data_IF_117062987503
#
_entry.id   IF_117062987503
#
_cell.length_a   1.000
_cell.length_b   1.000
_cell.length_c   1.000
_cell.angle_alpha   90.00
_cell.angle_beta   90.00
_cell.angle_gamma   90.00
#
_symmetry.space_group_name_H-M   'P 1'
#
loop_
_entity.id
_entity.type
_entity.pdbx_description
1 polymer ?
#
# COMPACT_ATOMS: atom_id res chain seq x y z
N UNK A 1 32.01 -3.49 13.15
CA UNK A 1 31.68 -2.38 12.73
C UNK A 1 30.42 -2.59 11.24
N UNK A 2 29.21 -2.37 10.92
CA UNK A 2 29.04 -2.31 9.82
C UNK A 2 29.35 -1.16 8.87
N UNK A 3 30.46 -0.77 8.06
CA UNK A 3 30.67 -0.01 7.32
C UNK A 3 28.89 0.71 6.31
N UNK A 4 28.78 2.22 6.61
CA UNK A 4 27.67 1.77 6.00
C UNK A 4 27.84 2.22 3.84
N UNK A 5 26.90 1.43 3.30
CA UNK A 5 27.27 1.11 2.29
C UNK A 5 27.51 2.38 1.47
N UNK A 6 28.79 2.25 0.67
CA UNK A 6 29.82 2.96 -0.27
C UNK A 6 28.71 3.72 -1.61
N UNK A 7 27.83 4.60 -1.38
CA UNK A 7 26.74 5.30 -2.19
C UNK A 7 26.94 6.97 -1.74
N UNK A 8 27.01 7.49 -3.50
CA UNK A 8 26.50 8.91 -3.00
C UNK A 8 25.78 8.92 -2.33
N UNK A 9 25.91 10.19 -0.57
CA UNK A 9 25.08 10.77 -0.22
C UNK A 9 24.03 11.79 -0.76
N UNK A 10 23.08 12.15 -1.59
CA UNK A 10 22.19 12.77 -1.83
C UNK A 10 22.52 14.15 -1.12
N UNK A 11 22.31 15.32 -2.10
CA UNK A 11 22.57 16.59 -1.41
C UNK A 11 21.23 17.12 -0.62
N UNK A 12 20.28 16.30 -0.74
CA UNK A 12 18.98 16.68 0.27
C UNK A 12 18.41 15.34 0.73
N UNK A 13 17.97 15.22 1.96
CA UNK A 13 17.26 14.44 2.17
C UNK A 13 16.28 13.72 1.98
N UNK A 14 16.14 12.71 0.99
CA UNK A 14 14.59 12.67 0.65
C UNK A 14 13.89 11.64 1.66
N UNK A 15 14.05 10.71 2.64
CA UNK A 15 13.84 9.94 3.48
C UNK A 15 14.71 9.94 4.91
N UNK A 16 14.06 9.91 6.01
CA UNK A 16 14.95 9.31 7.22
C UNK A 16 13.90 7.92 8.06
N UNK A 17 14.35 7.03 8.16
CA UNK A 17 13.97 5.88 8.89
C UNK A 17 14.52 4.87 10.01
N UNK A 18 13.85 4.78 11.08
CA UNK A 18 14.60 3.75 11.82
C UNK A 18 14.16 2.10 11.20
N UNK A 19 15.16 1.65 11.20
CA UNK A 19 15.05 0.13 10.95
C UNK A 19 15.59 -0.72 11.70
N UNK A 20 13.89 -1.79 12.86
CA UNK A 20 14.23 -2.96 13.68
C UNK A 20 14.57 -3.75 13.07
N UNK A 21 15.73 -4.65 12.96
CA UNK A 21 15.93 -5.83 12.41
C UNK A 21 15.06 -7.16 13.60
N UNK A 22 14.47 -8.06 13.27
CA UNK A 22 14.13 -9.23 14.01
C UNK A 22 15.15 -10.57 13.74
N UNK A 23 15.43 -11.69 14.40
CA UNK A 23 16.13 -12.39 14.08
C UNK A 23 15.27 -13.65 13.59
N UNK A 24 14.17 -13.50 13.57
CA UNK A 24 13.05 -13.94 12.79
C UNK A 24 11.83 -13.48 12.81
N UNK A 25 10.81 -13.68 11.86
CA UNK A 25 9.97 -12.65 11.45
C UNK A 25 8.60 -13.51 12.30
N UNK A 26 7.83 -12.87 13.33
CA UNK A 26 7.12 -13.34 14.49
C UNK A 26 5.31 -13.41 12.63
N UNK A 27 4.64 -14.20 13.44
CA UNK A 27 3.62 -14.61 12.62
C UNK A 27 2.69 -13.21 12.53
N UNK A 28 1.74 -12.61 11.34
CA UNK A 28 1.32 -11.67 11.09
C UNK A 28 0.09 -11.95 12.34
N UNK A 29 -0.46 -10.97 12.80
CA UNK A 29 -1.78 -10.65 13.50
C UNK A 29 -2.99 -11.04 11.97
N UNK A 30 -4.06 -11.53 12.89
CA UNK A 30 -5.24 -11.76 11.91
C UNK A 30 -5.77 -10.68 11.83
N UNK A 31 -6.64 -10.12 10.02
CA UNK A 31 -6.89 -8.87 9.87
C UNK A 31 -8.15 -9.43 10.17
N UNK A 32 -9.30 -8.20 10.35
CA UNK A 32 -10.76 -8.40 10.13
C UNK A 32 -11.19 -8.55 8.84
N UNK A 33 -11.95 -9.11 8.71
CA UNK A 33 -12.34 -9.77 7.33
C UNK A 33 -13.04 -8.17 6.67
N UNK A 34 -13.49 -8.00 5.60
CA UNK A 34 -14.33 -7.10 5.00
C UNK A 34 -15.91 -6.97 5.63
N UNK A 35 -16.46 -5.64 5.85
CA UNK A 35 -17.80 -6.02 6.67
C UNK A 35 -18.69 -6.42 5.96
N UNK A 36 -18.38 -5.75 4.99
CA UNK A 36 -19.87 -6.31 3.38
C UNK A 36 -19.07 -6.13 2.20
N UNK A 37 -19.49 -6.27 0.86
CA UNK A 37 -19.16 -5.86 -0.14
C UNK A 37 -18.44 -4.79 -0.69
N UNK A 38 -17.48 -4.72 -1.30
CA UNK A 38 -17.09 -3.47 -1.34
C UNK A 38 -17.88 -2.13 -2.49
N UNK A 39 -18.32 -0.91 -2.56
CA UNK A 39 -18.62 -0.51 -3.64
C UNK A 39 -17.56 -0.10 -3.88
N UNK A 40 -17.67 -0.25 -5.47
CA UNK A 40 -16.37 0.45 -6.44
C UNK A 40 -15.75 2.04 -6.59
N UNK A 41 -14.90 2.20 -6.02
CA UNK A 41 -14.38 2.84 -6.27
C UNK A 41 -12.84 3.17 -7.37
N UNK A 42 -12.62 4.48 -7.73
CA UNK A 42 -11.70 4.87 -8.69
C UNK A 42 -10.18 4.67 -8.32
N UNK A 43 -9.60 4.15 -8.95
CA UNK A 43 -8.16 4.30 -8.62
C UNK A 43 -7.31 5.71 -9.18
N UNK A 44 -7.28 6.42 -8.13
CA UNK A 44 -6.81 8.13 -8.68
C UNK A 44 -5.48 8.10 -8.63
N UNK A 45 -4.43 7.30 -9.05
CA UNK A 45 -3.41 7.18 -9.23
C UNK A 45 -3.06 6.19 -11.08
N UNK A 46 -4.40 6.02 -11.85
CA UNK A 46 -4.73 5.59 -13.26
C UNK A 46 -5.47 6.63 -14.00
N UNK A 47 -6.42 7.67 -13.26
CA UNK A 47 -6.97 7.89 -14.02
C UNK A 47 -6.69 9.21 -15.18
N UNK A 48 -6.62 9.63 -16.07
CA UNK A 48 -6.28 10.58 -16.93
C UNK A 48 -6.75 12.60 -15.72
N UNK A 49 -5.18 12.69 -16.30
CA UNK A 49 -5.36 14.37 -15.30
C UNK A 49 -5.21 13.75 -14.29
N UNK A 50 -4.73 12.49 -14.01
CA UNK A 50 -3.77 12.85 -12.41
C UNK A 50 -2.61 13.82 -11.97
N UNK A 51 -2.67 14.09 -10.82
CA UNK A 51 -1.38 15.05 -10.93
C UNK A 51 -0.40 13.90 -10.34
N UNK A 52 -0.34 12.71 -9.93
CA UNK A 52 0.39 11.47 -9.65
C UNK A 52 0.13 9.92 -10.66
N UNK A 53 0.25 10.08 -12.15
CA UNK A 53 0.64 8.60 -12.39
C UNK A 53 1.40 7.81 -12.35
N UNK A 54 0.98 6.84 -11.79
CA UNK A 54 1.67 5.77 -11.70
C UNK A 54 1.28 4.47 -12.88
N UNK A 55 2.58 3.72 -13.62
CA UNK A 55 2.00 2.88 -14.59
C UNK A 55 3.87 1.74 -14.58
N UNK A 56 3.62 1.10 -14.99
CA UNK A 56 4.26 -0.02 -15.82
C UNK A 56 3.95 -1.03 -14.18
N UNK A 57 4.69 -1.72 -13.26
CA UNK A 57 4.83 -2.63 -12.18
C UNK A 57 3.52 -1.66 -11.00
N UNK A 58 3.43 -0.66 -10.65
CA UNK A 58 2.76 -0.12 -9.82
C UNK A 58 1.60 0.62 -10.44
N UNK A 59 1.28 -0.41 -11.62
CA UNK A 59 -0.43 -0.41 -11.85
C UNK A 59 -0.74 -1.88 -10.22
N UNK A 60 -0.27 -2.43 -9.72
CA UNK A 60 -0.27 -3.73 -9.53
C UNK A 60 -1.55 -3.49 -8.67
N UNK A 61 -2.21 -2.18 -7.93
CA UNK A 61 -3.62 -2.53 -7.22
C UNK A 61 -5.15 -2.13 -8.53
N UNK A 62 -5.77 -3.27 -7.89
CA UNK A 62 -6.47 -3.75 -8.39
C UNK A 62 -8.00 -3.21 -8.03
N UNK A 63 -8.88 -3.47 -8.59
CA UNK A 63 -10.84 -3.28 -8.10
C UNK A 63 -10.60 -2.76 -6.70
N UNK A 64 -10.21 -1.07 -6.29
CA UNK A 64 -10.11 -0.45 -5.25
C UNK A 64 -11.87 -0.32 -5.03
N UNK A 65 -12.11 -0.35 -3.79
CA UNK A 65 -13.26 -0.52 -3.39
C UNK A 65 -13.38 0.33 -2.04
N UNK A 66 -14.64 0.85 -1.28
CA UNK A 66 -15.19 1.47 -0.32
C UNK A 66 -15.59 0.85 0.36
N UNK A 67 -14.77 0.61 2.03
CA UNK A 67 -16.37 0.09 2.83
C UNK A 67 -16.54 0.47 4.21
N UNK A 68 -17.54 0.24 5.16
CA UNK A 68 -17.76 0.78 6.08
C UNK A 68 -17.01 1.58 6.83
N UNK A 69 -15.50 0.56 6.98
CA UNK A 69 -14.67 1.02 8.16
C UNK A 69 -13.56 1.39 7.50
N UNK A 70 -13.60 1.82 6.10
CA UNK A 70 -12.16 2.25 4.94
C UNK A 70 -12.49 1.44 4.15
N UNK A 71 -11.61 0.96 3.17
CA UNK A 71 -11.49 0.23 1.82
C UNK A 71 -10.54 -0.88 1.76
N UNK A 72 -10.76 -1.51 0.54
CA UNK A 72 -9.86 -2.41 0.22
C UNK A 72 -9.43 -2.62 -1.44
N UNK A 73 -8.71 -3.22 -1.86
CA UNK A 73 -8.21 -3.97 -2.88
C UNK A 73 -7.87 -5.01 -3.45
N UNK A 74 -7.36 -5.26 -4.63
CA UNK A 74 -6.69 -6.56 -4.50
C UNK A 74 -4.99 -6.10 -5.51
N UNK A 75 -4.32 -6.68 -4.58
CA UNK A 75 -3.01 -6.76 -5.28
C UNK A 75 -2.64 -7.97 -6.35
N UNK A 76 -2.11 -7.54 -7.23
CA UNK A 76 -1.62 -8.52 -8.71
C UNK A 76 -0.62 -7.48 -9.35
N UNK A 77 0.23 -8.71 -8.83
CA UNK A 77 1.67 -8.12 -9.05
C UNK A 77 1.90 -8.82 -10.45
N UNK A 78 1.90 -7.53 -11.47
CA UNK A 78 2.02 -7.97 -12.76
C UNK A 78 3.31 -8.00 -13.13
N UNK A 79 4.78 -8.84 -12.71
CA UNK A 79 5.88 -8.21 -12.91
C UNK A 79 6.60 -8.94 -14.36
N UNK A 80 7.82 -7.69 -15.07
CA UNK A 80 8.10 -8.87 -15.93
C UNK A 80 9.39 -9.56 -15.73
N UNK A 81 9.62 -10.49 -16.40
CA UNK A 81 11.20 -11.50 -16.81
C UNK A 81 12.38 -10.24 -15.93
N UNK A 82 12.84 -11.09 -15.37
CA UNK A 82 14.43 -9.99 -14.59
C UNK A 82 14.23 -8.74 -14.46
N UNK A 83 13.71 -8.39 -13.41
CA UNK A 83 13.22 -6.95 -12.78
C UNK A 83 14.02 -7.05 -11.58
N UNK A 84 14.54 -5.11 -11.72
CA UNK A 84 15.17 -4.39 -10.66
C UNK A 84 14.59 -5.35 -8.97
N UNK A 85 13.48 -5.20 -9.32
CA UNK A 85 12.82 -5.72 -8.18
C UNK A 85 13.35 -6.93 -8.05
N UNK A 86 13.89 -8.15 -8.69
CA UNK A 86 14.56 -8.97 -7.90
C UNK A 86 15.78 -8.88 -6.59
N UNK A 87 16.34 -7.54 -7.04
CA UNK A 87 16.96 -7.36 -6.02
C UNK A 87 16.91 -6.41 -4.26
N UNK A 88 15.52 -6.40 -4.51
CA UNK A 88 15.21 -5.66 -3.43
C UNK A 88 14.57 -7.09 -2.12
N UNK A 89 14.89 -6.65 -1.02
CA UNK A 89 14.33 -7.44 0.14
C UNK A 89 12.82 -6.81 0.44
N UNK A 90 12.95 -5.88 0.35
CA UNK A 90 11.76 -5.18 0.63
C UNK A 90 10.26 -5.78 -0.19
N UNK A 91 9.27 -5.80 -0.44
CA UNK A 91 8.36 -6.13 -1.56
C UNK A 91 7.92 -4.68 -1.73
N UNK A 92 8.40 -3.57 -2.69
CA UNK A 92 7.97 -2.21 -2.86
C UNK A 92 7.46 -2.24 -3.37
N UNK A 93 6.71 -2.96 -4.22
CA UNK A 93 5.26 -2.64 -5.29
C UNK A 93 3.96 -2.80 -4.36
N UNK A 94 4.53 -4.13 -3.41
CA UNK A 94 2.84 -4.40 -2.92
C UNK A 94 2.68 -3.06 -1.51
N UNK A 95 4.14 -2.71 -1.05
CA UNK A 95 4.51 -1.75 -0.42
C UNK A 95 3.32 -0.37 -0.31
N UNK A 96 4.16 0.23 -1.91
CA UNK A 96 3.29 1.36 -2.45
C UNK A 96 1.89 0.97 -2.61
N UNK A 97 1.26 0.03 -3.36
CA UNK A 97 0.19 -0.05 -3.64
C UNK A 97 -0.65 -0.12 -2.03
N UNK A 98 -0.40 -0.78 -0.82
CA UNK A 98 -0.62 -0.91 0.50
C UNK A 98 -1.00 0.32 0.93
N UNK A 99 0.01 1.66 0.48
CA UNK A 99 -0.35 2.95 1.04
C UNK A 99 -1.07 3.44 0.23
N UNK A 100 -1.90 2.95 -0.91
CA UNK A 100 -2.34 3.79 -1.88
C UNK A 100 -3.82 2.78 -1.34
N UNK A 101 -4.17 2.29 -0.53
CA UNK A 101 -5.23 1.87 0.51
C UNK A 101 -6.02 2.81 1.12
N UNK A 102 -4.93 3.80 1.68
CA UNK A 102 -5.42 4.67 2.53
C UNK A 102 -5.64 5.98 2.15
N UNK A 103 -6.24 6.22 0.63
CA UNK A 103 -7.15 7.45 0.52
C UNK A 103 -8.61 6.78 0.37
N UNK A 104 -8.89 5.04 0.35
CA UNK A 104 -10.12 4.49 0.18
C UNK A 104 -10.79 4.54 1.75
N UNK A 105 -11.32 5.44 2.27
CA UNK A 105 -12.31 5.61 3.39
C UNK A 105 -13.70 5.90 3.03
N UNK A 106 -14.48 4.47 3.14
CA UNK A 106 -15.63 4.57 2.77
C UNK A 106 -16.64 4.97 3.60
N UNK A 107 -15.86 5.19 5.06
CA UNK A 107 -16.70 6.33 6.12
C UNK A 107 -16.90 7.84 5.74
N UNK A 108 -16.38 8.09 4.69
CA UNK A 108 -16.20 9.92 4.08
C UNK A 108 -16.59 9.56 2.77
N UNK A 109 -17.88 9.92 2.50
CA UNK A 109 -18.46 10.01 1.28
C UNK A 109 -17.32 11.48 0.84
N UNK A 110 -17.42 11.12 -0.45
CA UNK A 110 -16.23 12.39 -1.32
C UNK A 110 -15.95 12.08 -2.61
N UNK A 111 -15.11 13.16 -2.50
CA UNK A 111 -13.94 12.80 -3.76
C UNK A 111 -12.84 11.95 -3.42
N UNK A 112 -12.43 10.97 -3.94
CA UNK A 112 -11.41 10.36 -3.71
C UNK A 112 -9.74 10.95 -3.63
N UNK A 113 -9.45 11.46 -2.69
CA UNK A 113 -7.97 11.94 -2.78
C UNK A 113 -6.85 11.45 -3.35
N UNK A 114 -5.92 11.94 -4.07
CA UNK A 114 -4.10 11.83 -4.59
C UNK A 114 -3.16 12.00 -3.51
N UNK A 115 -2.75 11.26 -2.54
CA UNK A 115 -1.98 11.29 -1.42
C UNK A 115 -0.25 10.98 -1.81
N UNK A 116 0.26 11.59 -1.88
CA UNK A 116 1.65 11.53 -1.75
C UNK A 116 2.35 11.24 -0.15
N UNK A 117 2.77 9.65 0.50
CA UNK A 117 3.21 9.58 1.56
C UNK A 117 4.18 10.40 1.49
N UNK A 118 4.27 11.08 2.62
CA UNK A 118 5.01 12.38 3.48
C UNK A 118 5.63 11.53 4.72
N UNK A 119 5.21 10.83 5.66
CA UNK A 119 5.38 9.99 6.84
C UNK A 119 4.80 9.01 7.23
N UNK A 120 5.16 7.63 7.62
CA UNK A 120 4.62 6.68 8.12
C UNK A 120 4.51 6.49 9.97
N UNK A 121 4.23 6.51 10.66
CA UNK A 121 4.24 6.13 12.64
C UNK A 121 4.95 4.49 12.16
N UNK A 122 4.40 3.67 11.57
CA UNK A 122 5.19 1.99 11.41
C UNK A 122 5.05 1.04 10.12
N UNK A 123 6.01 0.68 9.84
CA UNK A 123 5.71 -0.16 8.95
C UNK A 123 6.59 -2.00 9.60
N UNK A 124 5.60 -2.61 9.86
CA UNK A 124 6.08 -4.43 9.93
C UNK A 124 5.85 -5.06 8.87
N UNK A 125 7.12 -6.14 8.46
CA UNK A 125 7.21 -7.05 7.80
C UNK A 125 7.26 -8.06 8.47
N UNK A 126 5.53 -9.04 8.25
CA UNK A 126 5.68 -10.51 9.01
C UNK A 126 5.85 -11.59 7.73
N UNK A 127 6.33 -11.42 6.39
CA UNK A 127 7.12 -12.35 5.61
C UNK A 127 8.44 -11.36 5.12
N UNK A 128 9.03 -12.42 5.02
CA UNK A 128 10.31 -12.38 4.16
C UNK A 128 10.62 -12.13 2.56
N UNK A 129 9.42 -12.35 2.04
CA UNK A 129 9.11 -12.19 0.86
C UNK A 129 9.20 -10.74 -0.06
N UNK A 130 9.98 -10.49 -0.95
CA UNK A 130 9.69 -9.58 -2.05
C UNK A 130 8.54 -9.76 -3.12
N UNK A 131 8.50 -8.44 -4.06
CA UNK A 131 7.40 -8.57 -4.76
C UNK A 131 7.67 -9.67 -5.71
N UNK A 132 8.57 -9.80 -6.32
CA UNK A 132 9.02 -11.22 -7.42
C UNK A 132 8.25 -12.64 -6.71
N UNK A 133 8.64 -13.10 -5.05
CA UNK A 133 8.52 -14.04 -4.08
C UNK A 133 6.87 -13.93 -4.01
N UNK A 134 6.54 -13.11 -3.62
CA UNK A 134 4.69 -13.25 -3.28
C UNK A 134 3.70 -12.80 -4.72
N UNK A 135 4.68 -12.50 -5.49
CA UNK A 135 4.16 -13.00 -7.05
C UNK A 135 3.71 -14.05 -7.33
N UNK A 136 5.27 -15.20 -7.61
CA UNK A 136 5.22 -16.42 -7.56
C UNK A 136 4.15 -17.30 -6.34
N UNK A 137 3.81 -16.90 -5.23
CA UNK A 137 3.67 -17.87 -4.43
C UNK A 137 2.19 -17.52 -4.57
N UNK A 138 1.62 -16.41 -4.78
CA UNK A 138 0.37 -15.96 -4.86
C UNK A 138 -0.69 -15.36 -5.63
N UNK A 139 -0.03 -16.43 -7.34
CA UNK A 139 -0.25 -15.86 -8.46
C UNK A 139 -2.26 -15.45 -8.80
N UNK A 140 -2.39 -15.77 -7.54
CA UNK A 140 -4.26 -15.16 -7.52
C UNK A 140 -4.57 -14.03 -6.73
N UNK A 141 -3.33 -13.07 -6.62
CA UNK A 141 -3.01 -12.09 -6.15
C UNK A 141 -3.60 -12.46 -4.13
N UNK A 142 -3.25 -10.87 -3.77
CA UNK A 142 -3.36 -10.95 -2.27
C UNK A 142 -4.42 -9.49 -1.81
N UNK A 143 -5.19 -9.36 -0.96
CA UNK A 143 -6.19 -8.51 -0.58
C UNK A 143 -4.93 -7.37 0.22
N UNK A 144 -5.76 -6.21 -0.09
CA UNK A 144 -4.98 -5.12 0.40
C UNK A 144 -6.19 -4.40 1.20
N UNK A 145 -6.09 -4.18 2.84
CA UNK A 145 -7.26 -3.78 3.17
C UNK A 145 -6.88 -2.21 4.54
N UNK A 146 -7.67 -1.35 4.09
CA UNK A 146 -7.50 0.21 4.83
C UNK A 146 -8.35 -0.27 5.97
N UNK A 147 -8.40 0.03 7.00
CA UNK A 147 -9.89 0.12 7.93
C UNK A 147 -9.62 0.99 9.32
N UNK A 148 -10.23 1.51 10.27
CA UNK A 148 -10.15 1.85 10.90
C UNK A 148 -10.50 1.11 12.55
N UNK A 149 -10.31 0.57 13.49
CA UNK A 149 -10.82 0.00 14.90
C UNK A 149 -11.98 1.24 15.11
N UNK A 150 -12.34 0.65 16.28
CA UNK A 150 -13.20 1.02 17.43
C UNK A 150 -12.79 2.48 17.94
N UNK A 151 -11.09 2.24 18.38
CA UNK A 151 -10.83 3.72 19.24
C UNK A 151 -10.13 4.69 17.90
N UNK A 152 -10.68 4.47 16.67
CA UNK A 152 -10.45 5.44 15.67
C UNK A 152 -8.52 5.43 14.93
N UNK A 153 -8.03 3.92 15.31
CA UNK A 153 -6.93 3.89 14.96
C UNK A 153 -6.78 3.34 13.70
N UNK A 154 -5.85 3.76 12.14
CA UNK A 154 -5.93 3.72 10.95
C UNK A 154 -4.70 2.21 10.96
N UNK A 155 -5.13 1.37 10.00
CA UNK A 155 -4.63 0.33 9.66
C UNK A 155 -4.44 -0.44 8.86
N UNK A 156 -3.34 0.03 8.21
CA UNK A 156 -3.18 -0.67 6.65
C UNK A 156 -3.07 -1.79 6.59
N UNK A 157 -3.28 -3.37 6.33
CA UNK A 157 -2.42 -4.04 5.88
C UNK A 157 -2.12 -5.18 4.40
N UNK A 158 -1.37 -5.34 4.07
CA UNK A 158 -1.26 -6.76 3.15
C UNK A 158 -1.95 -8.13 3.68
N UNK A 159 -2.87 -8.47 3.15
CA UNK A 159 -3.86 -9.75 3.69
C UNK A 159 -3.30 -10.81 3.06
N UNK A 160 -2.84 -12.10 3.75
CA UNK A 160 -2.44 -13.38 2.91
C UNK A 160 -3.66 -14.26 3.17
N UNK A 161 -3.42 -15.45 2.35
CA UNK A 161 -4.60 -16.40 2.54
C UNK A 161 -5.29 -16.78 3.34
N UNK A 162 -4.56 -16.93 4.67
CA UNK A 162 -4.77 -17.48 5.65
C UNK A 162 -5.56 -16.23 7.03
N UNK A 163 -5.86 -14.72 5.91
CA UNK A 163 -6.17 -13.57 6.76
C UNK A 163 -5.20 -13.26 7.71
N UNK A 164 -4.07 -13.54 7.56
CA UNK A 164 -2.63 -12.53 8.20
C UNK A 164 -2.72 -11.36 7.99
N UNK A 165 -1.69 -10.73 8.27
CA UNK A 165 -0.91 -9.82 7.88
C UNK A 165 -0.04 -10.03 6.93
N UNK A 166 0.36 -9.78 6.02
CA UNK A 166 2.15 -10.13 5.17
C UNK A 166 2.81 -8.80 5.99
N UNK A 167 1.82 -7.31 5.46
CA UNK A 167 2.56 -6.05 5.96
C UNK A 167 1.54 -5.52 6.24
N UNK A 168 1.75 -4.85 7.77
CA UNK A 168 1.00 -3.71 8.03
C UNK A 168 1.62 -2.17 8.43
N UNK A 169 0.72 -1.36 8.04
CA UNK A 169 1.17 0.00 7.82
C UNK A 169 0.58 1.11 8.56
N UNK A 170 0.46 2.07 9.63
CA UNK A 170 -0.23 2.82 10.45
C UNK A 170 0.66 4.01 10.77
N UNK A 171 -0.32 4.97 11.29
CA UNK A 171 0.21 6.49 10.75
C UNK A 171 0.60 7.24 9.37
N UNK A 172 0.01 6.55 8.64
CA UNK A 172 -0.35 7.19 7.10
C UNK A 172 -0.13 8.91 7.06
N UNK A 173 0.25 9.80 6.63
CA UNK A 173 0.65 10.87 6.57
C UNK A 173 1.10 11.03 5.04
N UNK A 174 0.45 12.29 4.13
CA UNK A 174 1.00 12.54 2.90
C UNK A 174 0.31 13.88 2.81
N UNK A 175 0.47 14.39 1.74
CA UNK A 175 0.46 15.73 0.71
C UNK A 175 -0.93 15.34 0.10
N UNK A 176 -2.06 15.84 -0.32
CA UNK A 176 -2.79 16.42 -1.25
C UNK A 176 -2.14 16.49 -2.50
N UNK A 177 -2.81 16.11 -3.93
CA UNK A 177 -2.40 16.34 -5.06
C UNK A 177 -2.88 16.57 -5.80
N UNK A 178 -4.77 16.49 -5.70
CA UNK A 178 -5.60 16.86 -5.87
C UNK A 178 -6.77 15.40 -5.37
N UNK A 179 -8.09 15.38 -5.90
CA UNK A 179 -9.15 14.85 -6.19
C UNK A 179 -9.83 14.46 -7.02
N UNK A 180 -10.30 13.31 -6.72
CA UNK A 180 -11.53 13.16 -8.08
C UNK A 180 -12.96 12.90 -7.68
N UNK A 181 -13.93 13.39 -8.28
CA UNK A 181 -15.13 13.17 -7.53
C UNK A 181 -15.56 12.42 -8.56
N UNK A 182 -16.15 10.63 -8.00
CA UNK A 182 -16.39 10.12 -9.24
C UNK A 182 -18.08 10.25 -9.79
N UNK A 183 -18.67 11.26 -9.51
CA UNK A 183 -19.72 11.45 -9.42
C UNK A 183 -20.17 12.97 -10.40
N UNK A 184 -19.16 13.22 -10.50
CA UNK A 184 -19.50 14.37 -11.87
C UNK A 184 -18.21 14.12 -12.70
N UNK A 185 -17.10 13.00 -12.28
CA UNK A 185 -15.88 13.09 -13.46
C UNK A 185 -14.33 13.96 -13.46
N UNK A 186 -14.50 14.86 -12.42
CA UNK A 186 -13.71 15.96 -12.65
C UNK A 186 -12.84 15.73 -11.38
N UNK A 187 -11.44 16.54 -11.78
CA UNK A 187 -10.43 16.53 -10.73
C UNK A 187 -10.64 18.24 -10.25
N UNK A 188 -10.08 18.47 -8.79
CA UNK A 188 -10.38 19.52 -7.80
C UNK A 188 -8.29 19.57 -7.28
#
# INVERSE_FOLDING_TARGET
MLTPADGPVPAREHTRATVHLARALPTGPLCPPAPEVPRTAPNTYEIDGTSVELSGVFRSLRNPGLLSDGGTADLRLGLPAQSLLDRFVIPSTALDCLLRTSVLDGRRPGPVPVIVPTGLADIRLYTGANDPALAAAHPQGLTLRHWYAADGAEHCALVGPDGRALIAATGITGAVRGSYDPSTGRWS
#
